data_IF_184559186692
#
_entry.id   IF_184559186692
#
_cell.length_a   1.000
_cell.length_b   1.000
_cell.length_c   1.000
_cell.angle_alpha   90.00
_cell.angle_beta   90.00
_cell.angle_gamma   90.00
#
_symmetry.space_group_name_H-M   'P 1'
#
loop_
_entity.id
_entity.type
_entity.pdbx_description
1 polymer ?
#
# COMPACT_ATOMS: atom_id res chain seq x y z
N UNK A 1 15.93 54.65 -51.04
CA UNK A 1 17.33 53.81 -50.80
C UNK A 1 18.01 53.51 -49.31
N UNK A 2 17.46 52.37 -48.46
CA UNK A 2 17.97 51.46 -48.25
C UNK A 2 18.88 52.21 -46.84
N UNK A 3 18.49 51.49 -45.74
CA UNK A 3 18.25 50.58 -44.81
C UNK A 3 17.94 51.14 -43.38
N UNK A 4 17.39 49.97 -42.77
CA UNK A 4 17.20 50.54 -40.95
C UNK A 4 17.89 49.51 -40.26
N UNK A 5 17.54 49.49 -38.66
CA UNK A 5 17.73 48.37 -37.77
C UNK A 5 18.87 49.31 -36.93
N UNK A 6 18.44 49.39 -35.94
CA UNK A 6 19.76 48.82 -34.58
C UNK A 6 18.97 50.02 -33.15
N UNK A 7 17.66 49.99 -33.21
CA UNK A 7 16.73 50.18 -31.83
C UNK A 7 16.27 48.96 -30.47
N UNK A 8 17.24 48.46 -30.29
CA UNK A 8 16.84 47.47 -29.35
C UNK A 8 18.31 47.27 -29.24
N UNK A 9 19.20 47.81 -27.81
CA UNK A 9 20.36 47.16 -27.19
C UNK A 9 20.97 48.45 -26.33
N UNK A 10 19.95 48.89 -25.32
CA UNK A 10 20.18 49.61 -23.49
C UNK A 10 19.86 49.43 -23.08
N UNK A 11 19.02 48.39 -22.88
CA UNK A 11 17.53 48.10 -21.66
C UNK A 11 17.92 46.99 -20.73
N UNK A 12 19.58 46.17 -21.00
CA UNK A 12 19.90 44.94 -20.28
C UNK A 12 20.94 44.97 -19.30
N UNK A 13 21.17 44.74 -18.28
CA UNK A 13 22.41 45.35 -17.39
C UNK A 13 23.05 45.83 -16.45
N UNK A 14 21.81 46.99 -15.80
CA UNK A 14 22.34 46.89 -14.56
C UNK A 14 21.80 45.64 -13.44
N UNK A 15 22.14 44.75 -12.41
CA UNK A 15 23.24 45.29 -11.64
C UNK A 15 24.28 44.53 -11.75
N UNK A 16 25.89 44.33 -11.35
CA UNK A 16 26.58 43.31 -10.49
C UNK A 16 26.59 43.57 -9.36
N UNK A 17 25.88 42.76 -8.48
CA UNK A 17 26.14 42.84 -6.93
C UNK A 17 27.19 41.54 -6.99
N UNK A 18 28.28 41.79 -6.63
CA UNK A 18 29.40 40.98 -5.69
C UNK A 18 28.71 39.80 -4.81
N UNK A 19 28.74 38.25 -5.10
CA UNK A 19 28.46 37.64 -3.59
C UNK A 19 29.52 36.89 -3.68
N UNK A 20 30.38 37.15 -2.77
CA UNK A 20 31.66 36.13 -2.57
C UNK A 20 31.34 34.65 -2.31
N UNK A 21 32.29 33.64 -2.47
CA UNK A 21 32.16 32.66 -2.24
C UNK A 21 32.67 32.47 -0.76
N UNK A 22 31.73 32.09 0.08
CA UNK A 22 31.95 31.57 1.58
C UNK A 22 32.46 30.38 1.74
N UNK A 23 33.61 30.23 2.04
CA UNK A 23 34.12 28.89 2.70
C UNK A 23 33.43 28.41 3.39
N UNK A 24 33.26 26.89 2.96
CA UNK A 24 32.78 26.29 4.46
C UNK A 24 33.99 25.66 4.83
N UNK A 25 33.92 25.53 6.10
CA UNK A 25 34.47 25.51 7.41
C UNK A 25 34.39 23.51 7.43
N UNK A 26 34.72 22.79 7.52
CA UNK A 26 35.08 21.52 8.31
C UNK A 26 35.02 21.55 9.80
N UNK A 27 33.93 21.55 10.12
CA UNK A 27 33.88 21.55 11.64
C UNK A 27 33.17 19.60 11.66
N UNK A 28 34.33 19.17 12.09
CA UNK A 28 33.88 17.55 12.33
C UNK A 28 33.66 17.07 13.90
N UNK A 29 32.42 17.57 14.23
CA UNK A 29 31.78 17.72 15.42
C UNK A 29 31.84 15.87 15.62
N UNK A 30 32.26 14.91 16.96
CA UNK A 30 32.40 13.95 17.48
C UNK A 30 30.46 13.22 17.43
N UNK A 31 30.28 12.46 16.55
CA UNK A 31 28.62 12.10 16.97
C UNK A 31 28.18 11.70 18.02
N UNK A 32 27.12 11.58 18.16
CA UNK A 32 26.44 11.64 19.45
C UNK A 32 26.51 10.18 20.27
N UNK A 33 26.63 9.80 21.22
CA UNK A 33 27.19 8.40 22.38
C UNK A 33 25.74 7.91 22.06
N UNK A 34 25.76 6.31 21.80
CA UNK A 34 24.59 5.50 21.68
C UNK A 34 23.50 6.10 22.95
N UNK A 35 24.07 6.06 24.00
CA UNK A 35 22.99 5.59 25.26
C UNK A 35 22.08 7.32 25.97
N UNK A 36 22.23 8.58 25.03
CA UNK A 36 21.75 9.31 25.59
C UNK A 36 20.33 9.58 24.15
N UNK A 37 19.40 9.45 24.31
CA UNK A 37 18.04 9.93 23.36
C UNK A 37 16.85 10.54 24.33
N UNK A 38 16.85 11.58 23.99
CA UNK A 38 15.55 12.45 25.05
C UNK A 38 14.07 11.61 24.39
N UNK A 39 13.31 11.60 25.60
CA UNK A 39 12.45 11.46 25.03
C UNK A 39 11.28 12.25 24.71
N UNK A 40 11.37 13.23 23.57
CA UNK A 40 11.38 13.70 22.96
C UNK A 40 9.94 13.70 21.47
N UNK A 41 8.92 13.28 21.82
CA UNK A 41 7.74 13.91 20.82
C UNK A 41 8.34 13.46 19.28
N UNK A 42 8.59 12.62 18.84
CA UNK A 42 8.27 12.29 17.55
C UNK A 42 7.15 11.94 16.97
N UNK A 43 6.32 12.97 16.54
CA UNK A 43 5.33 12.92 15.31
C UNK A 43 5.54 12.04 14.49
N UNK A 44 5.11 10.78 14.71
CA UNK A 44 5.06 9.77 13.81
C UNK A 44 4.28 9.77 13.07
N UNK A 45 4.91 10.28 11.86
CA UNK A 45 4.63 10.23 10.88
C UNK A 45 4.25 8.71 10.19
N UNK A 46 2.90 8.36 10.21
CA UNK A 46 2.66 6.73 9.70
C UNK A 46 2.90 7.26 8.50
N UNK A 47 3.94 6.80 7.74
CA UNK A 47 4.47 6.24 6.48
C UNK A 47 2.74 5.31 5.67
N UNK A 48 1.77 6.21 5.52
CA UNK A 48 1.01 5.32 4.50
C UNK A 48 1.67 4.95 3.41
N UNK A 49 2.22 4.05 3.65
CA UNK A 49 2.42 3.42 2.47
C UNK A 49 1.73 3.31 1.27
N UNK A 50 2.26 4.37 0.53
CA UNK A 50 1.06 4.45 -0.50
C UNK A 50 0.36 3.31 -1.45
N UNK A 51 -0.43 3.21 -2.54
CA UNK A 51 -0.94 1.74 -3.32
C UNK A 51 0.31 1.32 -3.67
N UNK A 52 0.83 0.15 -3.80
CA UNK A 52 2.07 -0.62 -4.16
C UNK A 52 1.65 -0.96 -5.35
N UNK A 53 2.05 -1.47 -6.07
CA UNK A 53 1.50 -2.49 -7.21
C UNK A 53 1.59 -4.17 -6.80
N UNK A 54 0.49 -4.73 -7.31
CA UNK A 54 0.85 -5.91 -7.48
C UNK A 54 -0.26 -6.45 -8.72
N UNK A 55 0.48 -8.25 -8.68
CA UNK A 55 -0.61 -8.83 -9.35
C UNK A 55 -1.81 -9.50 -8.54
N UNK A 56 -2.41 -9.57 -8.77
CA UNK A 56 -3.98 -10.44 -8.22
C UNK A 56 -4.32 -11.12 -8.79
N UNK A 57 -4.26 -12.65 -8.33
CA UNK A 57 -5.11 -14.32 -8.83
C UNK A 57 -6.39 -14.37 -7.86
N UNK A 58 -6.78 -15.47 -8.01
CA UNK A 58 -7.65 -16.24 -7.29
C UNK A 58 -7.63 -17.71 -7.01
N UNK A 59 -8.53 -17.93 -6.17
CA UNK A 59 -8.65 -19.14 -5.64
C UNK A 59 -10.31 -19.72 -5.13
N UNK A 60 -10.34 -20.70 -5.78
CA UNK A 60 -11.87 -21.50 -5.30
C UNK A 60 -12.15 -21.45 -3.91
N UNK A 61 -11.04 -21.94 -3.16
CA UNK A 61 -11.13 -22.75 -1.66
C UNK A 61 -11.21 -21.48 -0.55
N UNK A 62 -11.35 -19.78 -1.57
CA UNK A 62 -11.74 -18.91 -0.53
C UNK A 62 -13.22 -18.59 -0.60
N UNK A 63 -14.28 -19.29 -1.85
CA UNK A 63 -15.90 -19.18 -2.14
C UNK A 63 -16.49 -20.06 -1.10
N UNK A 64 -16.07 -20.81 -0.55
CA UNK A 64 -16.62 -22.16 0.20
C UNK A 64 -16.93 -21.41 1.84
N UNK A 65 -18.31 -20.53 2.05
CA UNK A 65 -18.36 -20.39 3.43
C UNK A 65 -18.21 -21.23 4.56
N UNK A 66 -18.38 -22.32 4.59
CA UNK A 66 -18.14 -23.76 5.36
C UNK A 66 -16.95 -24.30 5.53
N UNK A 67 -15.24 -23.18 4.80
CA UNK A 67 -14.03 -23.58 5.04
C UNK A 67 -13.81 -23.26 6.41
N UNK A 68 -13.15 -24.08 7.15
CA UNK A 68 -12.97 -23.62 8.77
C UNK A 68 -11.81 -22.55 8.49
N UNK A 69 -11.46 -21.35 9.29
CA UNK A 69 -10.86 -20.60 9.79
C UNK A 69 -8.99 -21.04 10.10
N UNK A 70 -9.41 -22.55 10.52
CA UNK A 70 -8.18 -23.12 11.10
C UNK A 70 -7.37 -23.66 9.78
N UNK A 71 -7.55 -23.70 8.32
CA UNK A 71 -6.69 -24.10 7.44
C UNK A 71 -6.58 -23.14 6.78
N UNK A 72 -6.52 -21.58 7.25
CA UNK A 72 -5.44 -20.80 6.53
C UNK A 72 -4.25 -20.08 7.60
N UNK A 73 -3.29 -19.15 7.12
CA UNK A 73 -2.62 -18.56 7.89
C UNK A 73 -3.17 -18.01 9.31
N UNK A 74 -4.32 -17.15 8.71
CA UNK A 74 -5.00 -16.43 10.24
C UNK A 74 -5.93 -17.04 11.00
N UNK A 75 -5.51 -18.57 11.12
CA UNK A 75 -6.12 -19.70 11.71
C UNK A 75 -6.07 -19.47 13.38
N UNK A 76 -5.44 -19.16 14.28
CA UNK A 76 -5.22 -19.32 15.69
C UNK A 76 -4.08 -18.47 15.91
N UNK A 77 -4.08 -18.44 17.10
CA UNK A 77 -2.81 -17.73 17.82
C UNK A 77 -3.23 -16.11 18.51
N UNK A 78 -2.47 -15.54 19.02
CA UNK A 78 -2.82 -14.08 19.21
C UNK A 78 -3.53 -13.21 18.13
N UNK A 79 -3.73 -13.09 16.99
CA UNK A 79 -3.73 -12.54 15.90
C UNK A 79 -4.35 -13.43 15.20
N UNK A 80 -5.06 -14.78 15.70
CA UNK A 80 -5.84 -15.55 14.70
C UNK A 80 -7.24 -15.14 14.53
N UNK A 81 -8.38 -15.81 13.43
CA UNK A 81 -9.50 -15.23 13.45
C UNK A 81 -10.50 -16.18 13.82
N UNK A 82 -9.53 -17.31 14.07
CA UNK A 82 -10.63 -18.86 14.31
C UNK A 82 -11.74 -18.86 15.60
N UNK A 83 -11.29 -18.31 16.63
CA UNK A 83 -12.16 -17.87 17.91
C UNK A 83 -13.05 -16.64 17.48
N UNK A 84 -13.22 -15.95 16.50
CA UNK A 84 -13.63 -14.75 16.76
C UNK A 84 -15.05 -15.28 14.95
N UNK A 85 -14.63 -15.80 14.17
CA UNK A 85 -14.97 -16.18 12.80
C UNK A 85 -14.23 -18.06 12.75
N UNK A 86 -15.18 -18.84 12.95
CA UNK A 86 -14.88 -20.07 12.94
C UNK A 86 -14.84 -20.77 11.50
N UNK A 87 -15.67 -20.52 10.59
CA UNK A 87 -15.29 -20.27 9.18
C UNK A 87 -15.02 -19.23 8.91
N UNK A 88 -15.09 -18.96 7.08
CA UNK A 88 -14.60 -17.96 5.78
C UNK A 88 -16.04 -17.50 5.77
N UNK A 89 -16.90 -18.08 6.27
CA UNK A 89 -18.11 -17.49 5.55
C UNK A 89 -18.48 -16.20 6.99
N UNK A 90 -17.75 -16.58 7.85
CA UNK A 90 -18.15 -15.93 9.31
C UNK A 90 -17.81 -14.43 9.26
N UNK A 91 -16.69 -14.32 8.28
CA UNK A 91 -16.04 -13.29 8.16
C UNK A 91 -16.69 -11.76 7.48
N UNK A 92 -17.17 -10.96 7.95
CA UNK A 92 -17.83 -10.29 7.67
C UNK A 92 -17.84 -9.08 5.63
N UNK A 93 -16.64 -9.68 5.64
CA UNK A 93 -16.45 -9.18 4.03
C UNK A 93 -16.80 -10.40 3.32
N UNK A 94 -17.16 -11.20 3.83
CA UNK A 94 -17.52 -12.88 2.84
C UNK A 94 -17.61 -12.39 2.05
N UNK A 95 -17.92 -12.84 0.41
CA UNK A 95 -16.83 -13.56 -0.01
C UNK A 95 -15.56 -12.92 -0.41
N UNK A 96 -15.39 -11.44 -0.05
CA UNK A 96 -14.12 -10.61 -0.09
C UNK A 96 -13.17 -11.16 0.87
N UNK A 97 -12.67 -12.00 0.38
CA UNK A 97 -11.28 -11.94 1.54
C UNK A 97 -10.24 -12.81 0.63
N UNK A 98 -8.97 -13.28 0.85
CA UNK A 98 -7.87 -13.72 0.46
C UNK A 98 -6.69 -13.94 1.10
N UNK A 99 -5.40 -14.57 0.36
CA UNK A 99 -4.31 -14.49 0.67
C UNK A 99 -3.40 -13.01 0.48
N UNK A 100 -2.93 -12.75 1.22
CA UNK A 100 -1.37 -11.84 1.26
C UNK A 100 -0.34 -11.68 1.62
N UNK A 101 0.42 -10.88 0.60
CA UNK A 101 2.54 -10.71 0.70
C UNK A 101 2.89 -10.71 2.18
N UNK A 102 2.15 -10.00 2.85
CA UNK A 102 2.44 -9.51 3.86
C UNK A 102 1.73 -10.36 5.66
N UNK A 103 1.09 -11.66 5.04
CA UNK A 103 0.30 -12.33 5.96
C UNK A 103 1.27 -13.22 5.77
N UNK A 104 1.33 -14.10 7.21
CA UNK A 104 1.94 -15.32 7.81
C UNK A 104 0.89 -15.54 9.06
N UNK A 105 1.52 -17.11 9.35
CA UNK A 105 0.67 -17.78 10.21
C UNK A 105 1.26 -17.05 11.67
N UNK A 106 -0.18 -16.71 12.12
CA UNK A 106 -0.63 -15.69 13.24
C UNK A 106 0.63 -14.10 13.06
N UNK A 107 0.21 -13.86 11.85
CA UNK A 107 0.78 -12.22 11.92
C UNK A 107 0.35 -11.13 12.31
N UNK A 108 0.52 -10.06 12.94
CA UNK A 108 0.01 -9.20 13.30
C UNK A 108 -1.04 -8.02 11.99
N UNK A 109 -0.60 -8.47 10.74
CA UNK A 109 -1.91 -7.99 9.63
C UNK A 109 -2.97 -9.01 9.18
N UNK A 110 -2.78 -10.14 9.93
CA UNK A 110 -4.25 -11.02 10.05
C UNK A 110 -5.36 -10.59 10.37
N UNK A 111 -6.21 -10.63 9.69
CA UNK A 111 -7.77 -9.80 9.25
C UNK A 111 -7.48 -8.65 8.61
N UNK A 112 -6.32 -7.74 8.42
CA UNK A 112 -6.49 -6.55 7.64
C UNK A 112 -7.00 -6.45 5.91
N UNK A 113 -7.88 -5.20 5.96
CA UNK A 113 -8.52 -4.86 5.44
C UNK A 113 -7.45 -4.28 3.98
N UNK A 114 -7.90 -4.53 2.92
CA UNK A 114 -6.99 -3.77 1.55
C UNK A 114 -8.31 -3.39 0.91
N UNK A 115 -7.71 -2.10 0.20
CA UNK A 115 -8.47 -1.82 -0.94
C UNK A 115 -7.76 -1.95 -2.36
N UNK A 116 -7.88 -2.88 -3.40
CA UNK A 116 -7.10 -3.10 -4.37
C UNK A 116 -8.13 -2.64 -5.33
N UNK A 117 -7.09 -1.66 -6.71
CA UNK A 117 -8.02 -0.88 -7.74
C UNK A 117 -7.55 -1.95 -8.96
N UNK A 118 -8.08 -2.60 -9.57
CA UNK A 118 -7.76 -2.87 -11.15
C UNK A 118 -7.00 -1.52 -12.03
N UNK A 119 -6.20 -1.75 -12.56
CA UNK A 119 -5.07 -0.77 -12.97
C UNK A 119 -5.89 -0.64 -14.54
N UNK A 120 -6.37 -1.88 -15.41
CA UNK A 120 -6.88 -1.16 -16.89
C UNK A 120 -8.35 -1.06 -16.41
N UNK A 121 -9.50 -1.23 -15.61
CA UNK A 121 -10.94 -0.72 -15.90
C UNK A 121 -11.06 0.43 -14.14
N UNK A 122 -9.93 0.95 -13.85
CA UNK A 122 -10.47 1.61 -12.38
C UNK A 122 -11.22 0.82 -11.60
N UNK A 123 -11.91 -0.36 -11.56
CA UNK A 123 -12.28 -1.30 -10.55
C UNK A 123 -12.00 -1.43 -9.53
N UNK A 124 -12.75 -1.06 -8.06
CA UNK A 124 -12.03 -0.97 -6.82
C UNK A 124 -13.10 -2.29 -6.02
N UNK A 125 -12.37 -2.94 -5.21
CA UNK A 125 -13.10 -3.70 -3.90
C UNK A 125 -12.08 -3.55 -2.83
N UNK A 126 -13.11 -3.38 -1.85
CA UNK A 126 -11.79 -4.34 -0.18
C UNK A 126 -12.04 -5.50 -0.16
N UNK A 127 -10.62 -6.02 0.58
CA UNK A 127 -11.15 -7.62 0.98
C UNK A 127 -10.22 -7.74 2.12
N UNK A 128 -10.91 -8.95 3.02
CA UNK A 128 -10.03 -8.90 4.17
C UNK A 128 -8.99 -10.40 4.16
N UNK A 129 -7.66 -9.77 4.05
CA UNK A 129 -6.69 -10.80 4.18
C UNK A 129 -6.63 -11.79 5.36
N UNK A 130 -6.48 -13.09 5.17
CA UNK A 130 -7.31 -14.09 6.22
C UNK A 130 -5.66 -15.45 5.86
N UNK A 131 -4.95 -15.50 4.63
CA UNK A 131 -4.02 -16.44 4.41
C UNK A 131 -2.51 -15.71 3.85
N UNK A 132 -1.79 -16.61 3.50
CA UNK A 132 -0.27 -16.32 3.15
C UNK A 132 -0.59 -16.43 1.56
N UNK A 133 -0.06 -15.67 0.43
CA UNK A 133 0.08 -15.54 -0.58
C UNK A 133 1.03 -14.62 -1.18
N UNK A 134 2.26 -15.38 -2.36
CA UNK A 134 3.31 -13.70 -2.73
C UNK A 134 2.41 -12.94 -3.36
N UNK A 135 1.19 -13.21 -3.91
CA UNK A 135 0.34 -11.77 -4.67
C UNK A 135 -0.70 -11.67 -3.87
N UNK A 136 -1.77 -11.10 -4.48
CA UNK A 136 -2.99 -10.73 -3.97
C UNK A 136 -3.94 -11.99 -4.46
N UNK A 137 -4.37 -13.00 -3.89
CA UNK A 137 -5.35 -13.86 -4.16
C UNK A 137 -6.52 -14.11 -3.34
N UNK A 138 -7.32 -13.58 -4.14
CA UNK A 138 -8.78 -13.25 -4.05
C UNK A 138 -9.49 -14.30 -4.16
N UNK A 139 -10.80 -15.06 -3.16
CA UNK A 139 -12.02 -15.77 -3.99
C UNK A 139 -12.30 -15.11 -5.21
N UNK A 140 -12.82 -16.14 -6.39
CA UNK A 140 -13.27 -16.05 -7.71
C UNK A 140 -14.38 -14.78 -7.42
N UNK A 141 -15.25 -14.55 -6.67
CA UNK A 141 -16.36 -13.40 -6.72
C UNK A 141 -15.59 -12.58 -6.51
N UNK A 142 -14.21 -12.17 -5.67
CA UNK A 142 -14.09 -10.69 -5.31
C UNK A 142 -13.15 -10.64 -6.66
N UNK A 143 -12.43 -11.45 -7.41
CA UNK A 143 -11.69 -11.05 -8.49
C UNK A 143 -12.50 -10.76 -9.36
N UNK A 144 -13.81 -11.09 -9.70
CA UNK A 144 -14.65 -11.05 -10.93
C UNK A 144 -15.33 -9.70 -10.68
N UNK A 145 -15.21 -9.15 -9.26
CA UNK A 145 -16.00 -7.92 -8.66
C UNK A 145 -15.02 -6.83 -9.69
N UNK A 146 -13.34 -7.28 -9.31
CA UNK A 146 -12.27 -6.19 -9.56
C UNK A 146 -12.25 -6.24 -11.06
N UNK A 147 -12.83 -7.10 -12.19
CA UNK A 147 -12.56 -7.69 -13.25
C UNK A 147 -14.00 -7.33 -14.64
N UNK A 148 -15.05 -6.91 -13.80
CA UNK A 148 -16.03 -6.08 -14.61
C UNK A 148 -17.39 -7.66 -14.60
N UNK A 149 -16.90 -8.69 -13.65
CA UNK A 149 -17.75 -10.09 -13.83
C UNK A 149 -16.83 -11.06 -14.14
N UNK A 150 -16.18 -10.94 -14.99
CA UNK A 150 -15.17 -11.87 -15.72
C UNK A 150 -13.78 -12.18 -14.99
N UNK A 151 -13.23 -13.89 -15.39
CA UNK A 151 -11.76 -14.13 -14.95
C UNK A 151 -11.23 -13.74 -16.05
N UNK A 152 -11.14 -13.66 -16.84
CA UNK A 152 -10.20 -13.35 -18.19
C UNK A 152 -9.19 -14.45 -17.96
N UNK A 153 -7.71 -13.66 -18.35
CA UNK A 153 -6.37 -14.67 -17.96
C UNK A 153 -5.99 -15.43 -16.89
N UNK A 154 -7.13 -14.88 -15.75
CA UNK A 154 -6.85 -15.09 -14.14
C UNK A 154 -5.78 -14.25 -13.41
N UNK A 155 -4.98 -13.26 -13.98
CA UNK A 155 -4.43 -12.43 -13.74
C UNK A 155 -4.44 -11.12 -14.03
N UNK A 156 -4.47 -9.77 -12.55
CA UNK A 156 -4.59 -8.59 -12.81
C UNK A 156 -3.30 -7.77 -12.49
N UNK A 157 -3.17 -6.74 -13.05
CA UNK A 157 -2.31 -5.67 -12.56
C UNK A 157 -2.88 -4.83 -11.70
N UNK A 158 -3.01 -4.68 -10.29
CA UNK A 158 -3.63 -3.74 -9.51
C UNK A 158 -2.76 -3.28 -8.58
N UNK A 159 -3.58 -1.78 -8.49
CA UNK A 159 -2.80 -0.91 -6.88
C UNK A 159 -3.08 -1.41 -5.89
N UNK A 160 -2.56 -1.87 -3.99
CA UNK A 160 -3.20 -2.35 -3.15
C UNK A 160 -2.62 -1.72 -2.19
N UNK A 161 -3.21 -0.95 -1.17
CA UNK A 161 -3.13 -0.62 0.26
C UNK A 161 -4.02 -1.07 1.26
N UNK A 162 -3.05 -0.48 2.63
CA UNK A 162 -4.08 -1.27 3.72
C UNK A 162 -4.91 0.03 3.62
N UNK A 163 -6.38 -0.21 3.94
CA UNK A 163 -6.81 0.78 4.87
C UNK A 163 -7.82 -0.44 6.13
N UNK A 164 -8.46 1.11 7.11
CA UNK A 164 -8.89 0.65 8.33
C UNK A 164 -9.51 -0.92 8.19
N UNK A 165 -9.47 -1.62 9.01
CA UNK A 165 -9.96 -2.74 9.37
C UNK A 165 -11.75 -2.96 9.66
N UNK A 166 -12.08 -1.58 9.89
CA UNK A 166 -13.61 -1.37 9.94
C UNK A 166 -14.40 -1.14 9.30
N UNK A 167 -13.53 -0.69 7.66
CA UNK A 167 -14.25 -0.74 6.18
C UNK A 167 -14.22 -2.31 6.14
N UNK A 168 -13.76 -3.37 6.05
CA UNK A 168 -14.22 -5.13 5.82
C UNK A 168 -15.35 -5.57 7.40
N UNK A 169 -15.47 -4.65 8.38
CA UNK A 169 -16.54 -4.81 9.29
C UNK A 169 -15.80 -5.76 10.30
N UNK A 170 -14.06 -5.70 10.48
CA UNK A 170 -13.37 -5.96 11.67
C UNK A 170 -13.39 -5.09 12.89
#
# INVERSE_FOLDING_TARGET
MIFPAAFILTLFLTQIARALPQACGDHISPGPDPHDLPSDNVQFTIVHQGPIIREATFSYAYDNPNTSTNTVACSNGQNGLASRFPTLGDIPSFPFIGGAFDVVWNSPNCGGCWKVTNIANNASIHFTAVDTSSSIDLSEQAFKALNNGVIGNGVLNVTAGKIPRSVCGL
#
